data_IF_497181766187
#
_entry.id   IF_497181766187
#
_cell.length_a   1.000
_cell.length_b   1.000
_cell.length_c   1.000
_cell.angle_alpha   90.00
_cell.angle_beta   90.00
_cell.angle_gamma   90.00
#
_symmetry.space_group_name_H-M   'P 1'
#
loop_
_entity.id
_entity.type
_entity.pdbx_description
1 polymer ?
#
# COMPACT_ATOMS: atom_id res chain seq x y z
N UNK A 1 16.49 -19.70 9.95
CA UNK A 1 16.77 -18.65 8.50
C UNK A 1 15.83 -17.36 8.49
N UNK A 2 16.37 -16.70 8.00
CA UNK A 2 15.31 -15.34 8.02
C UNK A 2 14.49 -15.01 6.68
N UNK A 3 12.88 -15.32 6.71
CA UNK A 3 12.16 -15.12 5.67
C UNK A 3 11.09 -13.89 5.56
N UNK A 4 10.36 -13.84 4.46
CA UNK A 4 9.60 -12.39 4.67
C UNK A 4 8.93 -12.21 5.63
N UNK A 5 7.93 -13.80 6.13
CA UNK A 5 6.96 -14.06 6.95
C UNK A 5 7.57 -14.07 8.43
N UNK A 6 8.76 -13.50 8.57
CA UNK A 6 9.07 -12.88 9.80
C UNK A 6 9.16 -11.57 9.58
N UNK A 7 9.75 -10.89 8.41
CA UNK A 7 9.42 -9.17 8.72
C UNK A 7 8.02 -8.93 8.70
N UNK A 8 7.09 -9.31 8.06
CA UNK A 8 5.70 -9.31 7.90
C UNK A 8 4.85 -9.49 9.59
N UNK A 9 5.26 -10.44 10.40
CA UNK A 9 5.21 -10.41 11.68
C UNK A 9 5.31 -9.35 12.34
N UNK A 10 6.80 -8.81 12.62
CA UNK A 10 7.79 -7.99 13.09
C UNK A 10 7.15 -6.23 13.37
N UNK A 11 6.44 -5.72 11.32
CA UNK A 11 5.83 -4.71 10.92
C UNK A 11 4.48 -4.72 11.94
N UNK A 12 3.83 -5.84 11.70
CA UNK A 12 2.44 -6.12 12.46
C UNK A 12 2.63 -5.84 14.11
N UNK A 13 3.59 -6.58 14.69
CA UNK A 13 3.35 -6.60 15.68
C UNK A 13 3.91 -4.56 16.18
N UNK A 14 4.77 -4.16 15.53
CA UNK A 14 5.00 -2.71 15.61
C UNK A 14 3.96 -1.97 15.88
N UNK A 15 2.93 -1.79 14.94
CA UNK A 15 2.18 -1.12 14.51
C UNK A 15 0.56 -1.58 15.71
N UNK A 16 0.66 -3.00 15.70
CA UNK A 16 -0.76 -3.23 16.87
C UNK A 16 -0.59 -3.63 17.96
N UNK A 17 0.83 -3.62 18.38
CA UNK A 17 1.48 -3.08 20.13
C UNK A 17 1.18 -4.71 20.88
N UNK A 18 0.28 -5.44 20.48
CA UNK A 18 -0.30 -7.16 21.32
C UNK A 18 0.08 -7.59 20.10
N UNK A 19 0.34 -9.45 20.63
CA UNK A 19 0.26 -10.23 20.03
C UNK A 19 -0.98 -10.80 19.32
N UNK A 20 -1.97 -10.58 19.62
CA UNK A 20 -2.97 -11.04 19.29
C UNK A 20 -4.10 -10.16 17.77
N UNK A 21 -3.54 -8.87 18.26
CA UNK A 21 -3.78 -7.82 17.19
C UNK A 21 -3.12 -8.05 16.33
N UNK A 22 -1.51 -8.17 16.56
CA UNK A 22 -0.41 -8.66 14.90
C UNK A 22 -1.01 -9.92 14.23
N UNK A 23 -1.71 -11.04 15.17
CA UNK A 23 -1.77 -12.20 14.24
C UNK A 23 -3.04 -12.05 14.13
N UNK A 24 -4.31 -11.36 13.59
CA UNK A 24 -5.22 -11.16 13.14
C UNK A 24 -5.13 -10.31 12.01
N UNK A 25 -3.80 -9.89 11.81
CA UNK A 25 -3.52 -8.53 10.88
C UNK A 25 -2.89 -9.35 9.48
N UNK A 26 -1.41 -10.24 10.37
CA UNK A 26 -1.01 -11.35 9.25
C UNK A 26 -2.12 -12.80 8.91
N UNK A 27 -3.12 -12.83 9.56
CA UNK A 27 -4.16 -14.01 9.11
C UNK A 27 -3.64 -15.51 9.84
N UNK A 28 -2.72 -14.91 11.33
CA UNK A 28 -2.06 -15.57 12.30
C UNK A 28 -3.39 -16.32 12.99
N UNK A 29 -3.17 -17.45 13.65
CA UNK A 29 -3.83 -17.56 15.22
C UNK A 29 -2.87 -16.73 16.11
N UNK A 30 -2.60 -16.34 17.02
CA UNK A 30 -2.23 -15.70 18.36
C UNK A 30 -0.86 -16.82 18.38
N UNK A 31 -1.24 -18.20 18.36
CA UNK A 31 -0.58 -19.05 19.29
C UNK A 31 0.39 -19.07 17.45
N UNK A 32 0.55 -19.47 16.64
CA UNK A 32 1.17 -19.50 15.39
C UNK A 32 1.99 -18.52 15.58
N UNK A 33 1.89 -17.46 15.79
CA UNK A 33 2.82 -15.62 15.65
C UNK A 33 3.83 -15.96 16.43
N UNK A 34 2.90 -16.44 17.75
CA UNK A 34 4.15 -16.54 18.84
C UNK A 34 5.18 -17.66 18.81
N UNK A 35 4.96 -18.79 18.20
CA UNK A 35 5.25 -19.89 18.02
C UNK A 35 6.70 -19.46 17.04
N UNK A 36 6.16 -18.92 16.04
CA UNK A 36 6.86 -18.13 14.60
C UNK A 36 7.98 -17.11 15.43
N UNK A 37 7.86 -16.55 16.74
CA UNK A 37 8.36 -15.33 17.14
C UNK A 37 9.76 -15.77 17.83
N UNK A 38 9.38 -16.88 18.34
CA UNK A 38 9.67 -18.14 19.80
C UNK A 38 10.77 -18.35 18.82
N UNK A 39 10.48 -19.36 17.61
CA UNK A 39 11.26 -19.66 16.90
C UNK A 39 12.48 -18.88 16.20
N UNK A 40 11.98 -17.64 15.87
CA UNK A 40 13.20 -16.39 14.96
C UNK A 40 14.21 -16.21 16.17
N UNK A 41 13.92 -15.88 17.78
CA UNK A 41 14.27 -15.45 18.53
C UNK A 41 15.30 -16.45 18.96
N UNK A 42 15.12 -17.87 18.90
CA UNK A 42 15.58 -19.06 19.49
C UNK A 42 17.41 -18.89 18.30
N UNK A 43 16.51 -19.00 16.98
CA UNK A 43 17.63 -18.86 16.15
C UNK A 43 19.15 -18.23 15.96
N UNK A 44 18.39 -16.96 16.25
CA UNK A 44 19.23 -15.94 16.32
C UNK A 44 19.96 -15.85 17.74
N UNK A 45 19.34 -16.43 18.83
CA UNK A 45 19.85 -15.82 20.27
C UNK A 45 19.24 -14.36 20.91
N UNK A 46 18.77 -13.42 20.17
CA UNK A 46 18.07 -12.44 20.18
C UNK A 46 16.73 -12.38 20.68
N UNK A 47 16.24 -11.14 21.81
CA UNK A 47 15.35 -11.32 22.02
C UNK A 47 14.64 -10.15 20.83
N UNK A 48 13.80 -10.60 20.17
CA UNK A 48 13.00 -9.75 19.09
C UNK A 48 11.68 -8.62 20.12
N UNK A 49 11.35 -9.10 20.98
CA UNK A 49 10.28 -8.32 22.03
C UNK A 49 9.78 -8.50 23.37
N UNK A 50 10.28 -7.35 23.91
CA UNK A 50 9.80 -7.31 25.71
C UNK A 50 8.25 -7.21 25.67
N UNK A 51 7.89 -8.08 26.73
CA UNK A 51 6.40 -8.36 26.86
C UNK A 51 6.19 -7.00 28.81
N UNK A 52 5.50 -6.45 28.02
CA UNK A 52 4.93 -5.68 29.74
C UNK A 52 2.96 -6.04 29.57
N UNK A 53 2.74 -6.80 30.82
CA UNK A 53 1.18 -7.68 30.38
C UNK A 53 0.94 -7.63 29.45
N UNK A 54 -0.13 -7.18 28.91
CA UNK A 54 -0.83 -7.85 27.04
C UNK A 54 0.12 -7.22 26.06
N UNK A 55 0.51 -5.84 26.34
CA UNK A 55 1.47 -4.80 25.65
C UNK A 55 2.92 -5.85 25.31
N UNK A 56 3.68 -5.39 23.92
CA UNK A 56 4.63 -5.85 23.65
C UNK A 56 5.13 -4.65 22.69
N UNK A 57 6.63 -4.80 23.28
CA UNK A 57 7.67 -3.48 22.92
C UNK A 57 8.56 -4.09 21.99
N UNK A 58 9.32 -3.17 21.06
CA UNK A 58 10.10 -4.01 19.90
C UNK A 58 11.51 -3.65 20.65
N UNK A 59 12.60 -4.93 20.49
CA UNK A 59 14.16 -4.71 20.83
C UNK A 59 14.86 -3.73 19.55
N UNK A 60 16.06 -3.53 19.72
CA UNK A 60 16.61 -3.26 19.00
C UNK A 60 16.90 -4.35 17.18
N UNK A 61 17.22 -5.71 18.01
CA UNK A 61 16.83 -6.70 17.07
C UNK A 61 15.85 -6.20 15.89
N UNK A 62 14.82 -5.93 16.44
CA UNK A 62 13.36 -6.29 15.65
C UNK A 62 13.30 -4.61 15.22
N UNK A 63 13.68 -3.87 15.41
CA UNK A 63 13.46 -2.82 15.38
C UNK A 63 14.29 -2.42 13.79
N UNK A 64 15.73 -3.36 13.77
CA UNK A 64 16.36 -3.23 12.65
C UNK A 64 15.60 -4.40 11.46
N UNK A 65 14.88 -5.19 11.80
CA UNK A 65 14.36 -6.26 10.86
C UNK A 65 12.89 -5.39 10.31
N UNK A 66 11.92 -4.51 11.30
CA UNK A 66 10.90 -3.76 10.56
C UNK A 66 11.54 -3.05 9.76
N UNK A 67 12.58 -2.26 9.84
CA UNK A 67 13.34 -0.91 8.74
C UNK A 67 13.34 -2.12 7.44
N UNK A 68 13.92 -2.98 7.65
CA UNK A 68 14.63 -3.93 6.59
C UNK A 68 12.81 -4.70 5.82
N UNK A 69 11.72 -4.91 7.02
CA UNK A 69 10.50 -5.59 6.09
C UNK A 69 10.39 -4.61 5.18
N UNK A 70 10.02 -3.16 5.71
CA UNK A 70 9.47 -2.17 4.84
C UNK A 70 10.55 -2.00 3.36
N UNK A 71 11.64 -2.44 3.56
CA UNK A 71 12.02 -2.11 2.01
C UNK A 71 11.80 -2.84 0.97
N UNK A 72 11.90 -4.45 1.75
CA UNK A 72 12.00 -5.87 0.99
C UNK A 72 10.23 -5.97 0.63
N UNK A 73 9.23 -5.48 1.49
CA UNK A 73 8.02 -5.63 1.29
C UNK A 73 7.97 -4.17 0.12
N UNK A 74 8.47 -3.46 -0.02
CA UNK A 74 8.25 -2.51 -1.38
C UNK A 74 8.51 -3.00 -2.44
N UNK A 75 9.98 -3.91 -2.36
CA UNK A 75 10.83 -4.75 -3.75
C UNK A 75 9.78 -5.84 -3.99
N UNK A 76 9.22 -6.33 -3.00
CA UNK A 76 8.21 -7.42 -3.60
C UNK A 76 6.91 -7.40 -3.96
N UNK A 77 6.37 -6.01 -3.85
CA UNK A 77 5.18 -5.04 -4.23
C UNK A 77 5.78 -4.95 -5.44
N UNK A 78 6.71 -4.19 -5.76
CA UNK A 78 7.70 -3.86 -7.68
C UNK A 78 7.61 -4.92 -8.26
N UNK A 79 8.15 -6.00 -7.58
CA UNK A 79 7.68 -7.48 -8.89
C UNK A 79 6.66 -7.78 -8.96
N UNK A 80 5.98 -8.01 -8.02
CA UNK A 80 4.39 -8.70 -8.15
C UNK A 80 3.64 -7.43 -9.36
N UNK A 81 4.15 -6.16 -9.40
CA UNK A 81 3.43 -5.57 -10.14
C UNK A 81 4.20 -5.71 -11.39
N UNK A 82 5.47 -6.03 -11.63
CA UNK A 82 6.13 -6.16 -12.96
C UNK A 82 5.29 -7.55 -13.48
N UNK A 83 5.36 -8.54 -12.91
CA UNK A 83 5.04 -9.75 -13.36
C UNK A 83 3.56 -9.53 -13.39
N UNK A 84 2.79 -8.79 -13.25
CA UNK A 84 1.15 -8.45 -13.58
C UNK A 84 1.03 -7.93 -14.73
N UNK A 85 2.02 -7.28 -15.19
CA UNK A 85 2.21 -6.14 -16.44
C UNK A 85 2.40 -7.26 -17.65
N UNK A 86 3.69 -8.26 -17.13
CA UNK A 86 4.14 -9.38 -18.22
C UNK A 86 3.12 -10.66 -18.35
N UNK A 87 1.41 -10.99 -17.68
CA UNK A 87 0.81 -11.26 -17.60
C UNK A 87 -0.24 -10.77 -18.28
N UNK A 88 -0.12 -9.53 -18.94
CA UNK A 88 -1.17 -8.68 -19.09
C UNK A 88 -2.51 -8.65 -17.98
N UNK A 89 -2.41 -8.51 -16.94
CA UNK A 89 -3.43 -8.20 -15.95
C UNK A 89 -3.64 -6.73 -16.02
N UNK A 90 -4.61 -6.02 -16.19
CA UNK A 90 -4.62 -5.19 -15.41
C UNK A 90 -3.69 -4.64 -14.82
N UNK A 91 -2.45 -4.25 -14.59
CA UNK A 91 -1.26 -3.33 -13.88
C UNK A 91 -0.96 -2.54 -14.09
N UNK A 92 -0.38 -1.39 -13.47
CA UNK A 92 0.31 -0.04 -13.83
C UNK A 92 -0.86 1.02 -12.88
N UNK A 93 0.12 2.14 -13.09
CA UNK A 93 -0.39 3.53 -12.29
C UNK A 93 -1.72 4.33 -13.46
N UNK A 94 -2.62 4.58 -12.86
CA UNK A 94 -3.56 5.34 -13.15
C UNK A 94 -3.57 6.59 -12.29
N UNK A 95 -3.22 7.33 -13.51
CA UNK A 95 -2.68 8.88 -13.51
C UNK A 95 -4.10 9.59 -13.63
N UNK A 96 -4.49 10.23 -12.14
CA UNK A 96 -5.93 11.36 -12.21
C UNK A 96 -5.70 12.57 -11.68
N UNK A 97 -5.92 13.37 -12.31
CA UNK A 97 -6.09 15.07 -12.24
C UNK A 97 -7.10 15.61 -12.13
N UNK A 98 -7.04 16.70 -11.19
CA UNK A 98 -8.25 17.10 -10.56
C UNK A 98 -8.30 18.46 -10.99
N UNK A 99 -9.36 19.10 -11.51
CA UNK A 99 -9.56 20.30 -11.50
C UNK A 99 -10.85 21.27 -10.65
N UNK A 100 -11.08 20.16 -10.04
CA UNK A 100 -12.47 20.71 -8.88
C UNK A 100 -11.83 20.33 -7.85
N UNK A 101 -12.03 21.02 -6.65
CA UNK A 101 -11.72 20.86 -5.24
C UNK A 101 -13.07 20.09 -4.77
N UNK A 102 -13.66 20.58 -5.00
CA UNK A 102 -14.98 19.92 -4.54
C UNK A 102 -15.32 18.33 -5.37
N UNK A 103 -14.40 17.86 -5.78
CA UNK A 103 -14.69 16.42 -6.46
C UNK A 103 -13.50 15.66 -5.43
N UNK A 104 -13.05 15.76 -4.05
CA UNK A 104 -12.45 14.71 -3.40
C UNK A 104 -13.27 13.97 -2.32
N UNK A 105 -14.47 15.13 -2.22
CA UNK A 105 -15.37 13.85 -0.75
C UNK A 105 -16.05 12.96 -1.47
N UNK A 106 -16.31 13.00 -2.51
CA UNK A 106 -17.18 11.74 -3.21
C UNK A 106 -15.63 10.61 -3.87
N UNK A 107 -14.96 11.57 -4.47
CA UNK A 107 -14.03 10.31 -4.87
C UNK A 107 -13.20 9.77 -4.14
N UNK A 108 -12.78 10.32 -3.09
CA UNK A 108 -12.06 9.05 -1.93
C UNK A 108 -12.71 7.75 -1.37
N UNK A 109 -13.92 7.71 -0.95
CA UNK A 109 -14.67 6.41 -1.06
C UNK A 109 -14.62 6.02 -2.25
N UNK A 110 -14.34 6.27 -3.66
CA UNK A 110 -14.93 5.32 -4.93
C UNK A 110 -13.30 4.77 -4.98
N UNK A 111 -12.15 5.76 -4.95
CA UNK A 111 -10.97 4.93 -4.81
C UNK A 111 -10.43 4.27 -4.05
N UNK A 112 -10.91 4.20 -2.54
CA UNK A 112 -10.80 2.94 -1.81
C UNK A 112 -11.51 1.86 -2.05
N UNK A 113 -12.38 1.56 -2.88
CA UNK A 113 -13.01 0.66 -3.17
C UNK A 113 -12.52 -0.01 -4.40
N UNK A 114 -12.00 1.14 -5.29
CA UNK A 114 -11.16 0.76 -6.85
C UNK A 114 -9.78 -0.05 -6.07
N UNK A 115 -9.16 0.54 -5.12
CA UNK A 115 -7.91 -0.54 -4.35
C UNK A 115 -8.24 -1.64 -3.90
N UNK A 116 -9.29 -2.02 -3.52
CA UNK A 116 -9.62 -3.12 -2.84
C UNK A 116 -10.25 -4.27 -3.89
N UNK A 117 -10.95 -3.42 -5.28
CA UNK A 117 -11.19 -4.31 -6.42
C UNK A 117 -9.75 -4.23 -7.44
N UNK A 118 -9.08 -3.53 -8.17
CA UNK A 118 -8.25 -3.82 -8.33
C UNK A 118 -6.69 -3.41 -7.50
N UNK A 119 -5.85 -3.99 -6.50
CA UNK A 119 -4.88 -4.04 -6.19
C UNK A 119 -3.63 -3.69 -6.54
N UNK A 120 -3.49 -4.17 -8.05
CA UNK A 120 -2.56 -4.25 -8.67
C UNK A 120 -2.28 -3.04 -9.86
N UNK A 121 -3.46 -2.16 -9.20
CA UNK A 121 -3.33 -0.70 -9.64
C UNK A 121 -3.28 0.28 -8.85
N UNK A 122 -2.10 1.29 -9.13
CA UNK A 122 -1.55 2.14 -8.49
C UNK A 122 -2.46 3.32 -8.71
N UNK A 123 -3.06 3.84 -7.84
CA UNK A 123 -3.81 5.21 -8.28
C UNK A 123 -2.89 6.48 -7.64
N UNK A 124 -2.56 7.07 -8.92
CA UNK A 124 -1.73 8.73 -8.30
C UNK A 124 -2.65 9.61 -8.99
N UNK A 125 -2.92 10.29 -7.67
CA UNK A 125 -3.16 11.81 -7.80
C UNK A 125 -2.28 12.97 -8.35
N UNK A 126 -2.06 13.46 -9.62
CA UNK A 126 -1.47 14.10 -10.09
C UNK A 126 -1.31 15.33 -9.66
N UNK A 127 -0.52 15.79 -8.33
CA UNK A 127 -0.11 16.62 -7.26
C UNK A 127 -0.85 17.68 -7.52
N UNK A 128 -1.97 18.21 -6.65
CA UNK A 128 -2.30 19.93 -6.80
C UNK A 128 -3.15 20.18 -7.52
N UNK A 129 -4.12 21.34 -7.74
CA UNK A 129 -5.08 21.69 -8.92
C UNK A 129 -4.22 22.25 -9.72
N UNK A 130 -4.43 21.88 -10.79
CA UNK A 130 -3.80 22.74 -12.42
C UNK A 130 -4.43 22.93 -13.00
N UNK A 131 -3.62 24.02 -13.11
CA UNK A 131 -4.49 25.02 -13.93
C UNK A 131 -4.85 25.07 -14.99
N UNK A 132 -4.51 23.72 -15.78
CA UNK A 132 -4.88 23.51 -17.30
C UNK A 132 -4.79 21.30 -17.23
N UNK A 133 -5.34 20.94 -16.51
CA UNK A 133 -5.29 19.53 -16.62
C UNK A 133 -5.78 18.87 -17.70
N UNK A 134 -6.76 19.48 -18.61
CA UNK A 134 -6.30 18.95 -19.81
C UNK A 134 -5.12 19.02 -20.69
N UNK A 135 -4.04 19.97 -20.48
CA UNK A 135 -3.17 19.93 -21.23
C UNK A 135 -2.12 18.75 -20.69
N UNK A 136 -1.97 18.31 -19.29
CA UNK A 136 -1.69 16.81 -18.92
C UNK A 136 -2.23 15.94 -19.87
N UNK A 137 -3.40 15.42 -20.56
CA UNK A 137 -3.78 14.26 -21.23
C UNK A 137 -2.88 14.50 -22.50
N UNK A 138 -2.96 15.72 -23.03
CA UNK A 138 -2.10 15.94 -24.20
C UNK A 138 -0.70 15.30 -24.36
N UNK A 139 -0.28 15.82 -22.92
CA UNK A 139 1.38 15.29 -22.76
C UNK A 139 1.25 14.04 -21.99
N UNK A 140 0.50 13.02 -22.16
CA UNK A 140 0.76 12.06 -21.46
C UNK A 140 1.05 12.08 -19.91
N UNK A 141 0.61 13.11 -19.25
CA UNK A 141 0.94 13.07 -17.94
C UNK A 141 -0.11 12.60 -16.73
N UNK A 142 -1.35 12.69 -17.68
CA UNK A 142 -2.50 12.17 -16.93
C UNK A 142 -3.28 11.28 -17.83
N UNK A 143 -4.00 10.10 -17.12
CA UNK A 143 -5.01 9.22 -18.06
C UNK A 143 -6.22 9.65 -17.98
N UNK A 144 -6.60 10.42 -16.59
CA UNK A 144 -7.87 10.91 -16.38
C UNK A 144 -8.31 12.11 -16.02
N UNK A 145 -9.06 13.03 -16.38
CA UNK A 145 -9.31 14.29 -15.48
C UNK A 145 -10.56 14.02 -15.14
N UNK A 146 -10.99 14.83 -13.80
CA UNK A 146 -11.92 15.09 -13.41
C UNK A 146 -12.30 16.62 -13.20
N UNK A 147 -13.34 16.69 -13.70
CA UNK A 147 -13.64 18.71 -13.53
C UNK A 147 -14.35 18.50 -13.86
N UNK A 148 -15.49 20.31 -13.88
CA UNK A 148 -16.41 21.07 -14.74
C UNK A 148 -16.56 21.58 -16.18
N UNK A 149 -15.49 21.78 -16.95
CA UNK A 149 -15.07 21.70 -18.18
C UNK A 149 -15.36 20.80 -19.09
N UNK A 150 -16.48 21.39 -20.03
CA UNK A 150 -17.48 21.00 -20.68
C UNK A 150 -17.32 21.45 -22.16
N UNK A 151 -15.92 22.01 -22.46
CA UNK A 151 -15.79 22.59 -23.59
C UNK A 151 -15.31 21.69 -24.62
N UNK A 152 -15.72 21.10 -25.66
CA UNK A 152 -15.55 19.73 -26.65
C UNK A 152 -14.25 20.37 -26.80
N UNK A 153 -13.08 19.08 -27.01
CA UNK A 153 -11.65 19.44 -27.38
C UNK A 153 -11.22 18.23 -28.30
N UNK A 154 -11.08 18.25 -29.67
CA UNK A 154 -10.35 16.96 -30.52
C UNK A 154 -9.76 15.82 -29.51
N UNK A 155 -9.84 14.86 -29.88
CA UNK A 155 -9.12 13.63 -28.88
C UNK A 155 -9.33 13.60 -27.44
N UNK A 156 -10.63 13.83 -27.04
CA UNK A 156 -10.70 13.92 -25.70
C UNK A 156 -12.11 13.90 -25.42
N UNK A 157 -12.34 12.64 -25.20
CA UNK A 157 -13.89 12.04 -24.57
C UNK A 157 -14.13 12.13 -23.40
N UNK A 158 -15.55 12.97 -23.24
CA UNK A 158 -16.03 13.34 -22.17
C UNK A 158 -17.13 12.48 -21.48
N UNK A 159 -17.37 11.99 -20.05
CA UNK A 159 -18.22 11.22 -19.74
C UNK A 159 -18.64 11.60 -18.29
N UNK A 160 -20.18 11.99 -18.37
CA UNK A 160 -20.61 12.38 -17.24
C UNK A 160 -20.86 11.90 -15.86
N UNK A 161 -20.40 12.21 -14.56
CA UNK A 161 -20.47 11.30 -13.79
C UNK A 161 -21.63 11.65 -12.73
#
# INVERSE_FOLDING_TARGET
MLEVRHLRTLIALAEAGTVSRAAERVHLTQSALSHQLKALESHYGLAMVKRHGQSVQLTEPARRLVALGHTVMNEVQTAERDLAKLARKPAGTLRIALECHTCFDWLMPIMDAFRKHWPEVELDLVSGFHPNPLALLADNKTDLVIGSENKPRRGIVYHPL
#
